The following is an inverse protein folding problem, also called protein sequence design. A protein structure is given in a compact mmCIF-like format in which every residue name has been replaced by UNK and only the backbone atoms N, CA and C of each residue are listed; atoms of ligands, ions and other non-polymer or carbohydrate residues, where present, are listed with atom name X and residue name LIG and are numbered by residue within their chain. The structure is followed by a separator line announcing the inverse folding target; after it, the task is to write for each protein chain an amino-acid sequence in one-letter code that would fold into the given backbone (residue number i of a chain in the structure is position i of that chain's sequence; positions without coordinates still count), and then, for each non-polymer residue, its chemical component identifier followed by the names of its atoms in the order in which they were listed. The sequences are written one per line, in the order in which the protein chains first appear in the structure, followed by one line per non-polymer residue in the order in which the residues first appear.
data_IF_291908575335
#
_entry.id   IF_291908575335
#
_cell.length_a   1.000
_cell.length_b   1.000
_cell.length_c   1.000
_cell.angle_alpha   90.00
_cell.angle_beta   90.00
_cell.angle_gamma   90.00
#
_symmetry.space_group_name_H-M   'P 1'
#
loop_
_entity.id
_entity.type
_entity.pdbx_description
1 polymer ?
#
# COMPACT_ATOMS: atom_id res chain seq x y z
N UNK A 1 12.02 -16.81 40.26
CA UNK A 1 11.21 -16.96 39.36
C UNK A 1 11.79 -16.28 38.25
N UNK A 2 11.72 -17.05 37.07
CA UNK A 2 12.01 -16.29 35.61
C UNK A 2 10.45 -16.27 34.70
N UNK A 3 10.52 -14.47 34.67
CA UNK A 3 9.63 -14.30 33.61
C UNK A 3 9.84 -14.92 32.48
N UNK A 4 8.60 -15.55 31.82
CA UNK A 4 8.64 -16.09 30.22
C UNK A 4 8.29 -15.03 29.93
N UNK A 5 9.46 -13.83 29.20
CA UNK A 5 9.16 -13.64 27.94
C UNK A 5 8.47 -14.24 26.40
N UNK A 6 7.13 -14.44 26.90
CA UNK A 6 6.53 -15.21 25.43
C UNK A 6 7.22 -14.18 24.20
N UNK A 7 7.97 -14.52 23.24
CA UNK A 7 8.32 -13.82 22.11
C UNK A 7 7.10 -13.84 21.36
N UNK A 8 6.31 -12.64 20.92
CA UNK A 8 5.15 -12.56 20.15
C UNK A 8 5.64 -13.05 19.00
N UNK A 9 5.30 -14.19 18.37
CA UNK A 9 5.79 -14.22 16.51
C UNK A 9 4.97 -13.06 15.65
N UNK A 10 5.36 -12.18 14.94
CA UNK A 10 4.97 -11.78 14.06
C UNK A 10 4.11 -12.48 12.99
N UNK A 11 3.48 -12.07 12.52
CA UNK A 11 2.38 -12.68 11.55
C UNK A 11 3.11 -12.15 10.12
N UNK A 12 2.99 -13.18 9.15
CA UNK A 12 3.30 -12.84 7.95
C UNK A 12 2.98 -11.53 7.69
N UNK A 13 1.27 -11.66 7.73
CA UNK A 13 0.95 -10.41 7.24
C UNK A 13 1.68 -8.79 8.24
N UNK A 14 1.80 -9.21 9.45
CA UNK A 14 2.89 -7.54 10.76
C UNK A 14 4.08 -7.61 9.47
N UNK A 15 4.34 -9.02 9.32
CA UNK A 15 5.87 -8.44 8.45
C UNK A 15 5.89 -8.16 7.46
N UNK A 16 5.04 -8.12 6.59
CA UNK A 16 4.84 -7.51 5.16
C UNK A 16 4.42 -5.87 5.32
N UNK A 17 3.78 -5.36 6.32
CA UNK A 17 3.06 -4.42 6.42
C UNK A 17 4.09 -3.45 6.71
N UNK A 18 5.05 -3.93 8.24
CA UNK A 18 6.02 -3.36 8.57
C UNK A 18 6.72 -3.11 7.33
N UNK A 19 7.38 -3.82 6.43
CA UNK A 19 8.30 -4.11 5.92
C UNK A 19 7.89 -3.01 4.23
N UNK A 20 6.67 -3.03 4.35
CA UNK A 20 6.11 -1.93 3.36
C UNK A 20 6.04 -0.55 3.60
N UNK A 21 5.76 -0.50 4.97
CA UNK A 21 5.64 0.71 5.65
C UNK A 21 7.04 1.80 5.98
N UNK A 22 8.27 0.63 6.06
CA UNK A 22 9.72 1.30 6.49
C UNK A 22 10.04 1.33 5.04
N UNK A 23 9.83 0.94 4.06
CA UNK A 23 10.20 1.06 2.71
C UNK A 23 9.32 2.15 1.49
N UNK A 24 8.79 2.96 2.29
CA UNK A 24 8.62 3.90 1.40
C UNK A 24 8.85 5.25 1.60
N UNK A 25 9.57 5.82 0.30
CA UNK A 25 10.73 7.00 -0.13
C UNK A 25 9.81 7.69 -1.00
N UNK A 26 10.45 8.82 -1.51
CA UNK A 26 10.48 9.73 -2.08
C UNK A 26 10.17 9.47 -3.62
N UNK A 27 10.83 8.67 -3.97
CA UNK A 27 10.70 7.55 -5.31
C UNK A 27 10.20 6.52 -5.60
N UNK A 28 9.45 6.14 -4.47
CA UNK A 28 8.34 5.17 -4.33
C UNK A 28 6.93 6.04 -4.59
N UNK A 29 6.69 7.00 -4.29
CA UNK A 29 5.99 8.31 -4.27
C UNK A 29 4.86 8.54 -5.58
N UNK A 30 3.99 8.57 -5.46
CA UNK A 30 3.04 9.01 -6.73
C UNK A 30 3.31 10.90 -6.92
N UNK A 31 3.40 10.90 -5.72
CA UNK A 31 3.63 13.03 -5.27
C UNK A 31 4.61 13.17 -4.35
N UNK A 32 5.55 13.13 -5.14
CA UNK A 32 6.88 13.33 -4.73
C UNK A 32 7.87 14.61 -4.12
N UNK A 33 6.99 15.50 -4.44
CA UNK A 33 6.93 16.83 -4.40
C UNK A 33 6.34 17.20 -3.01
N UNK A 34 5.08 16.70 -2.72
CA UNK A 34 4.38 16.67 -1.69
C UNK A 34 4.90 15.46 -0.58
N UNK A 35 6.05 14.64 -0.86
CA UNK A 35 6.05 13.34 0.63
C UNK A 35 7.27 14.09 1.16
N UNK A 36 7.36 13.44 2.05
CA UNK A 36 8.17 14.11 3.44
C UNK A 36 8.20 12.92 4.60
N UNK A 37 8.76 12.83 5.43
CA UNK A 37 9.03 11.88 6.78
C UNK A 37 7.56 12.61 7.72
N UNK A 38 7.04 13.50 7.84
CA UNK A 38 5.84 14.25 8.45
C UNK A 38 4.60 13.46 7.57
N UNK A 39 4.68 13.11 6.50
CA UNK A 39 3.63 12.77 5.62
C UNK A 39 4.37 11.32 5.00
N UNK A 40 4.79 10.34 4.84
CA UNK A 40 5.08 9.15 4.10
C UNK A 40 4.22 8.14 3.54
N UNK A 41 3.29 8.14 4.14
CA UNK A 41 2.32 8.02 2.76
C UNK A 41 1.61 8.58 2.13
N UNK A 42 2.35 9.83 1.58
CA UNK A 42 1.52 10.93 0.39
C UNK A 42 2.00 10.27 -0.73
N UNK A 43 0.85 10.08 -1.70
CA UNK A 43 1.06 9.40 -3.02
C UNK A 43 1.64 7.30 -2.77
N UNK A 44 1.47 6.54 -1.83
CA UNK A 44 2.32 5.78 -1.65
C UNK A 44 1.01 4.79 -2.32
N UNK A 45 -0.06 4.99 -2.15
CA UNK A 45 -1.57 4.18 -2.31
C UNK A 45 -1.15 2.84 -3.01
N UNK A 46 -1.28 3.67 -4.55
CA UNK A 46 -0.97 1.96 -5.19
C UNK A 46 0.15 1.58 -5.54
N UNK A 47 1.22 1.70 -5.71
CA UNK A 47 2.10 1.08 -5.26
C UNK A 47 2.40 -0.03 -4.16
N UNK A 48 2.38 0.15 -3.20
CA UNK A 48 2.01 -0.12 -1.54
C UNK A 48 1.08 -1.52 -1.81
N UNK A 49 -0.51 -0.93 -2.20
CA UNK A 49 -1.62 -2.01 -2.78
C UNK A 49 -1.04 -3.24 -3.40
N UNK A 50 -0.51 -3.02 -4.31
CA UNK A 50 0.12 -3.83 -5.48
C UNK A 50 1.43 -4.31 -4.91
N UNK A 51 1.82 -4.04 -4.17
CA UNK A 51 3.19 -5.12 -3.51
C UNK A 51 2.92 -5.57 -2.67
N UNK A 52 1.70 -5.08 -1.77
CA UNK A 52 0.93 -5.85 -0.51
C UNK A 52 -0.22 -7.30 -1.44
N UNK A 53 -0.50 -6.91 -2.18
CA UNK A 53 -1.30 -7.54 -3.04
C UNK A 53 -0.71 -8.98 -3.81
N UNK A 54 1.04 -8.64 -4.48
CA UNK A 54 2.03 -9.45 -4.28
C UNK A 54 1.93 -10.47 -3.31
N UNK A 55 2.54 -10.41 -2.03
CA UNK A 55 3.03 -10.78 -1.32
C UNK A 55 2.04 -11.51 -0.27
N UNK A 56 0.15 -10.90 -0.38
CA UNK A 56 -1.06 -11.31 0.52
C UNK A 56 -1.87 -11.68 -0.36
N UNK A 57 -1.82 -11.35 -1.52
CA UNK A 57 -3.24 -11.73 -2.18
C UNK A 57 -4.40 -10.74 -1.76
N UNK A 58 -5.37 -11.51 -2.06
CA UNK A 58 -6.16 -10.67 -1.64
C UNK A 58 -6.95 -10.15 -3.19
N UNK A 59 -7.81 -8.85 -3.29
CA UNK A 59 -7.94 -7.75 -4.03
C UNK A 59 -7.92 -6.38 -3.75
N UNK A 60 -7.67 -5.66 -4.67
CA UNK A 60 -7.33 -4.00 -4.94
C UNK A 60 -8.38 -3.55 -4.86
N UNK A 61 -8.93 -2.65 -3.70
CA UNK A 61 -10.46 -1.85 -3.65
C UNK A 61 -10.07 -0.21 -4.15
N UNK A 62 -10.77 0.13 -5.11
CA UNK A 62 -10.62 1.22 -5.67
C UNK A 62 -11.22 2.51 -5.03
N UNK A 63 -11.01 3.58 -4.33
CA UNK A 63 -11.97 3.94 -3.68
C UNK A 63 -11.57 5.97 -4.44
N UNK A 64 -12.77 7.05 -4.08
CA UNK A 64 -12.67 8.56 -4.47
C UNK A 64 -12.21 9.21 -3.05
N UNK A 65 -11.54 9.93 -3.50
CA UNK A 65 -11.23 10.84 -2.22
C UNK A 65 -11.95 12.20 -2.68
N UNK A 66 -12.60 12.52 -1.56
CA UNK A 66 -13.00 13.83 -1.11
C UNK A 66 -12.86 14.78 -0.49
N UNK A 67 -13.15 16.36 -0.74
CA UNK A 67 -12.69 17.42 0.15
C UNK A 67 -14.26 18.10 0.33
N UNK A 68 -15.22 17.61 1.25
CA UNK A 68 -16.35 17.95 1.41
C UNK A 68 -17.16 17.25 0.03
N UNK A 69 -17.35 17.81 -0.71
CA UNK A 69 -17.99 17.76 -1.90
C UNK A 69 -17.21 17.18 -3.24
N UNK A 70 -15.73 17.76 -3.23
CA UNK A 70 -15.10 17.80 -4.53
C UNK A 70 -14.10 16.95 -4.65
N UNK A 71 -14.05 16.19 -5.36
CA UNK A 71 -13.22 15.13 -5.73
C UNK A 71 -12.24 15.51 -5.96
N UNK A 72 -11.09 14.38 -5.66
CA UNK A 72 -9.60 14.99 -4.83
C UNK A 72 -8.59 14.01 -5.89
N UNK A 73 -8.98 12.53 -5.94
CA UNK A 73 -7.79 11.68 -6.54
C UNK A 73 -8.87 10.05 -6.24
N UNK A 74 -7.55 9.55 -6.46
CA UNK A 74 -7.97 7.87 -6.31
C UNK A 74 -7.34 7.31 -5.88
N UNK A 75 -7.99 6.84 -4.98
CA UNK A 75 -7.21 5.97 -3.48
C UNK A 75 -7.04 4.33 -4.10
N UNK A 76 -6.24 3.75 -3.47
CA UNK A 76 -6.30 1.80 -3.60
C UNK A 76 -6.05 1.57 -2.07
N UNK A 77 -6.43 0.57 -1.67
CA UNK A 77 -6.37 -0.47 -0.74
C UNK A 77 -6.13 -1.79 -1.16
N UNK A 78 -5.95 -2.64 -0.13
CA UNK A 78 -6.15 -4.15 -0.50
C UNK A 78 -7.50 -4.38 0.51
N UNK A 79 -8.12 -5.66 0.39
CA UNK A 79 -9.09 -6.49 0.91
C UNK A 79 -8.31 -7.71 1.01
N UNK A 80 -8.43 -8.34 1.80
CA UNK A 80 -7.67 -9.19 2.36
C UNK A 80 -8.62 -10.57 3.14
N UNK A 81 -9.57 -11.50 2.65
CA UNK A 81 -10.65 -12.54 3.61
C UNK A 81 -11.60 -11.95 3.93
N UNK A 82 -11.78 -10.66 3.34
CA UNK A 82 -12.97 -9.64 3.58
C UNK A 82 -12.35 -9.08 4.22
N UNK A 83 -11.67 -8.40 4.70
CA UNK A 83 -10.97 -7.61 5.90
C UNK A 83 -10.39 -6.20 5.12
N UNK A 84 -10.74 -4.86 4.92
CA UNK A 84 -9.98 -4.25 4.56
C UNK A 84 -8.37 -3.54 5.36
N UNK A 85 -7.30 -3.91 4.48
CA UNK A 85 -6.22 -3.17 4.48
C UNK A 85 -5.51 -2.13 4.01
N UNK A 86 -5.98 -0.43 4.86
CA UNK A 86 -5.38 0.52 4.00
C UNK A 86 -4.02 1.07 4.86
N UNK A 87 -3.02 0.59 4.21
CA UNK A 87 -1.69 1.05 4.72
C UNK A 87 -1.45 2.56 4.62
N UNK A 88 -2.38 3.14 3.58
CA UNK A 88 -1.83 4.58 3.38
C UNK A 88 -3.06 5.78 3.65
N UNK A 89 -3.83 5.31 4.35
CA UNK A 89 -5.32 6.14 4.80
C UNK A 89 -4.45 7.36 5.19
N UNK A 90 -3.29 7.07 6.52
CA UNK A 90 -2.95 8.51 6.77
C UNK A 90 -2.66 9.34 5.59
N UNK A 91 -2.50 9.06 4.71
CA UNK A 91 -1.95 10.35 3.64
C UNK A 91 -2.71 11.70 3.62
N UNK A 92 -3.94 11.04 3.93
CA UNK A 92 -5.36 12.12 3.72
C UNK A 92 -4.91 12.72 5.18
N UNK A 93 -4.75 14.44 5.51
CA UNK A 93 -4.57 15.09 6.87
C UNK A 93 -5.52 16.22 7.02
N UNK A 94 -6.04 16.47 5.59
CA UNK A 94 -7.07 17.80 5.81
C UNK A 94 -8.91 17.03 6.08
N UNK A 95 -8.85 16.33 6.62
CA UNK A 95 -10.01 15.54 6.29
C UNK A 95 -10.82 15.08 5.24
N UNK A 96 -9.99 14.39 4.32
CA UNK A 96 -10.65 13.77 3.47
C UNK A 96 -11.52 12.42 3.91
N UNK A 97 -12.96 12.75 2.90
CA UNK A 97 -13.45 11.38 2.87
C UNK A 97 -13.23 10.08 1.65
N UNK A 98 -13.13 9.05 2.18
CA UNK A 98 -12.95 7.83 1.06
C UNK A 98 -14.37 7.01 0.92
N UNK A 99 -14.89 6.97 -0.50
CA UNK A 99 -15.89 6.41 -1.30
C UNK A 99 -15.32 5.16 -1.28
N UNK A 100 -15.54 4.20 -1.52
CA UNK A 100 -15.41 2.66 -2.34
C UNK A 100 -16.46 2.36 -3.56
N UNK A 101 -15.69 2.87 -5.03
CA UNK A 101 -16.15 2.46 -6.08
C UNK A 101 -16.17 1.28 -6.71
N UNK A 102 -15.23 0.52 -6.97
CA UNK A 102 -14.78 -0.62 -7.12
C UNK A 102 -13.76 -1.75 -6.82
N UNK A 103 -14.25 -3.05 -6.85
CA UNK A 103 -13.10 -3.83 -6.43
C UNK A 103 -12.30 -4.51 -7.49
N UNK A 104 -10.92 -4.72 -7.80
CA UNK A 104 -10.14 -5.02 -8.99
C UNK A 104 -9.81 -6.80 -8.16
N UNK A 105 -10.24 -8.08 -8.80
CA UNK A 105 -9.75 -9.39 -8.73
C UNK A 105 -8.50 -9.13 -9.25
N UNK A 106 -8.02 -10.77 -8.13
CA UNK A 106 -6.55 -11.13 -8.91
C UNK A 106 -6.74 -11.23 -10.18
N UNK A 107 -7.55 -11.68 -10.91
CA UNK A 107 -7.74 -12.63 -12.14
C UNK A 107 -7.97 -11.31 -12.92
N UNK A 108 -8.60 -9.92 -12.80
CA UNK A 108 -8.70 -8.93 -13.61
C UNK A 108 -6.78 -8.42 -13.50
N UNK A 109 -6.71 -8.14 -12.18
CA UNK A 109 -5.05 -7.65 -12.10
C UNK A 109 -4.09 -8.47 -12.95
N UNK A 110 -4.24 -9.80 -12.88
CA UNK A 110 -3.32 -10.63 -13.68
C UNK A 110 -3.31 -10.44 -15.45
N UNK A 111 -4.29 -10.06 -15.85
CA UNK A 111 -5.09 -10.23 -17.21
C UNK A 111 -4.35 -8.38 -17.23
N UNK A 112 -4.88 -7.79 -17.04
CA UNK A 112 -4.66 -6.03 -17.25
C UNK A 112 -2.88 -5.83 -17.08
N UNK A 113 -1.97 -6.99 -15.98
CA UNK A 113 -0.56 -6.43 -15.73
C UNK A 113 0.59 -5.73 -16.84
N UNK A 114 0.40 -6.27 -17.70
CA UNK A 114 1.24 -6.16 -19.27
C UNK A 114 0.60 -4.29 -19.36
N UNK A 115 0.04 -3.84 -19.22
CA UNK A 115 -0.79 -2.62 -19.79
C UNK A 115 -0.84 -1.36 -18.74
N UNK A 116 0.30 -1.95 -17.23
CA UNK A 116 0.47 -0.94 -16.39
C UNK A 116 1.32 0.33 -17.01
N UNK A 117 1.38 1.39 -16.47
CA UNK A 117 1.90 2.57 -16.98
C UNK A 117 3.48 2.54 -16.61
N UNK A 118 4.19 2.53 -17.08
CA UNK A 118 5.64 2.25 -16.82
C UNK A 118 5.81 3.16 -15.34
N UNK A 119 5.48 4.25 -15.36
CA UNK A 119 5.85 5.19 -14.66
C UNK A 119 5.47 4.36 -13.19
N UNK A 120 4.69 3.85 -13.21
CA UNK A 120 3.66 2.91 -11.89
C UNK A 120 4.65 1.51 -11.77
N UNK A 121 4.96 0.82 -12.82
CA UNK A 121 6.02 -0.14 -12.84
C UNK A 121 6.98 0.36 -12.42
N UNK A 122 7.68 1.09 -12.71
CA UNK A 122 9.47 1.33 -12.27
C UNK A 122 8.87 1.89 -10.80
N UNK A 123 7.94 2.70 -9.71
CA UNK A 123 7.68 3.10 -8.44
C UNK A 123 7.16 1.73 -8.04
N UNK A 124 6.93 0.78 -8.51
CA UNK A 124 6.83 -0.55 -7.67
C UNK A 124 7.70 -1.28 -7.95
N UNK A 125 8.48 -1.08 -8.82
CA UNK A 125 10.26 -1.70 -8.49
C UNK A 125 11.19 -1.33 -7.32
N UNK A 126 11.08 0.30 -7.32
CA UNK A 126 11.56 0.62 -6.28
C UNK A 126 11.38 0.18 -5.02
N UNK A 127 9.76 0.12 -4.61
CA UNK A 127 9.48 -0.55 -3.54
C UNK A 127 9.79 -1.52 -3.07
N UNK A 128 9.64 -2.74 -4.24
CA UNK A 128 9.52 -4.22 -4.02
C UNK A 128 10.95 -4.48 -3.79
N UNK A 129 12.18 -3.77 -4.32
CA UNK A 129 13.33 -3.99 -4.18
C UNK A 129 13.52 -3.58 -2.56
N UNK A 130 13.20 -2.40 -2.07
CA UNK A 130 13.55 -2.20 -0.80
C UNK A 130 12.58 -2.78 0.61
N UNK A 131 11.48 -3.34 -0.09
CA UNK A 131 10.59 -4.34 0.74
C UNK A 131 10.88 -6.00 1.05
N UNK A 132 11.85 -6.17 -0.27
CA UNK A 132 12.58 -7.75 -0.54
C UNK A 132 13.59 -7.72 0.91
N UNK A 133 14.52 -6.71 0.90
CA UNK A 133 15.43 -6.39 1.06
C UNK A 133 15.49 -6.84 2.96
N UNK A 134 14.36 -5.89 3.27
CA UNK A 134 13.43 -5.77 4.52
C UNK A 134 13.12 -7.40 5.13
N UNK A 135 12.90 -7.63 4.21
CA UNK A 135 11.83 -9.15 4.13
C UNK A 135 13.00 -10.58 4.16
N UNK A 136 13.92 -9.77 4.35
CA UNK A 136 15.48 -11.10 4.09
C UNK A 136 15.46 -11.82 2.62
N UNK A 137 14.66 -11.70 1.72
CA UNK A 137 14.73 -12.07 0.17
C UNK A 137 15.53 -11.19 -0.40
N UNK A 138 16.80 -11.65 -0.83
CA UNK A 138 17.84 -11.55 -1.54
C UNK A 138 18.27 -12.21 -2.75
#
# INVERSE_FOLDING_TARGET
MPFEHVSVSESTLDRVVAAIVASWSNESSASPDDWSLGNPAKGQCEVSSFVAWELLGGELVLGHVYAGTDFQEYHYWNRIDGADLDLTRRQFVNGETITEVDTLTSAFIEANRADMRPELAQRIDVLRVSVAERLGAS
#
